data_IF_197390613998
#
_entry.id   IF_197390613998
#
_cell.length_a   1.000
_cell.length_b   1.000
_cell.length_c   1.000
_cell.angle_alpha   90.00
_cell.angle_beta   90.00
_cell.angle_gamma   90.00
#
_symmetry.space_group_name_H-M   'P 1'
#
loop_
_entity.id
_entity.type
_entity.pdbx_description
1 polymer ?
#
# COMPACT_ATOMS: atom_id res chain seq x y z
N UNK A 1 -16.22 24.87 -13.66
CA UNK A 1 -15.95 23.95 -13.53
C UNK A 1 -14.73 24.52 -13.42
N UNK A 2 -14.13 24.24 -11.10
CA UNK A 2 -12.98 25.28 -10.90
C UNK A 2 -11.91 24.37 -11.39
N UNK A 3 -10.81 24.97 -11.87
CA UNK A 3 -9.42 24.61 -12.60
C UNK A 3 -8.39 23.51 -11.14
N UNK A 4 -8.22 22.63 -11.61
CA UNK A 4 -7.72 22.00 -10.20
C UNK A 4 -6.03 22.20 -10.04
N UNK A 5 -5.96 22.42 -8.76
CA UNK A 5 -4.77 22.79 -9.10
C UNK A 5 -3.83 21.49 -8.49
N UNK A 6 -2.12 22.10 -8.89
CA UNK A 6 -1.15 20.61 -9.02
C UNK A 6 -1.28 20.23 -7.69
N UNK A 7 -1.33 20.79 -6.59
CA UNK A 7 -0.95 20.48 -5.40
C UNK A 7 -2.34 19.61 -5.26
N UNK A 8 -3.59 19.58 -5.58
CA UNK A 8 -5.18 19.13 -5.31
C UNK A 8 -4.91 17.16 -6.20
N UNK A 9 -4.33 17.71 -7.30
CA UNK A 9 -3.93 16.65 -8.21
C UNK A 9 -3.02 15.79 -7.59
N UNK A 10 -1.62 16.12 -6.57
CA UNK A 10 -0.66 15.27 -6.23
C UNK A 10 -1.27 14.75 -5.03
N UNK A 11 -2.14 15.00 -4.08
CA UNK A 11 -3.03 14.73 -2.72
C UNK A 11 -3.78 13.43 -3.40
N UNK A 12 -4.44 13.56 -4.69
CA UNK A 12 -5.23 12.39 -4.99
C UNK A 12 -4.72 11.13 -5.55
N UNK A 13 -3.17 11.43 -5.84
CA UNK A 13 -2.62 10.47 -6.67
C UNK A 13 -1.96 9.60 -5.15
N UNK A 14 -1.54 10.40 -4.28
CA UNK A 14 -1.07 9.84 -3.22
C UNK A 14 -2.19 9.11 -2.49
N UNK A 15 -3.21 9.60 -2.76
CA UNK A 15 -4.73 8.50 -1.60
C UNK A 15 -4.85 7.81 -2.63
N UNK A 16 -4.89 7.89 -4.18
CA UNK A 16 -5.58 6.36 -4.77
C UNK A 16 -4.05 5.49 -4.39
N UNK A 17 -2.61 5.72 -4.66
CA UNK A 17 -1.16 5.18 -4.22
C UNK A 17 -1.77 4.00 -2.84
N UNK A 18 -2.27 4.76 -2.20
CA UNK A 18 -2.40 4.24 -0.75
C UNK A 18 -3.21 3.18 -0.49
N UNK A 19 -4.81 3.71 -1.26
CA UNK A 19 -5.67 2.58 -1.48
C UNK A 19 -5.38 1.25 -2.30
N UNK A 20 -4.58 1.31 -3.29
CA UNK A 20 -4.16 0.24 -4.01
C UNK A 20 -3.17 -0.79 -2.82
N UNK A 21 -2.12 0.02 -2.00
CA UNK A 21 -1.29 -1.04 -0.89
C UNK A 21 -2.46 -1.23 -0.11
N UNK A 22 -3.24 -0.63 0.34
CA UNK A 22 -4.65 -1.55 1.32
C UNK A 22 -5.21 -2.39 0.81
N UNK A 23 -5.85 -2.54 -0.35
CA UNK A 23 -6.05 -3.57 -1.37
C UNK A 23 -5.03 -4.93 -1.09
N UNK A 24 -3.96 -4.39 -1.42
CA UNK A 24 -2.76 -5.85 -1.47
C UNK A 24 -2.25 -6.12 -0.36
N UNK A 25 -2.56 -5.33 0.74
CA UNK A 25 -1.93 -5.59 2.37
C UNK A 25 -3.40 -6.72 2.74
N UNK A 26 -4.68 -6.20 2.34
CA UNK A 26 -5.65 -7.38 2.23
C UNK A 26 -5.88 -8.80 1.67
N UNK A 27 -5.27 -8.53 0.18
CA UNK A 27 -4.85 -9.67 -0.23
C UNK A 27 -4.01 -10.67 0.20
N UNK A 28 -3.19 -9.95 0.69
CA UNK A 28 -1.61 -10.71 1.67
C UNK A 28 -2.19 -11.59 3.09
N UNK A 29 -3.08 -10.69 3.47
CA UNK A 29 -4.00 -11.00 5.00
C UNK A 29 -4.93 -12.48 4.69
N UNK A 30 -5.83 -12.03 3.58
CA UNK A 30 -6.49 -13.76 3.07
C UNK A 30 -5.64 -14.93 2.69
N UNK A 31 -4.40 -14.65 2.26
CA UNK A 31 -3.62 -15.68 2.18
C UNK A 31 -3.15 -16.27 3.23
N UNK A 32 -2.27 -15.51 4.11
CA UNK A 32 -2.63 -15.90 5.30
C UNK A 32 -2.99 -16.77 6.17
N UNK A 33 -4.74 -16.04 5.93
CA UNK A 33 -5.64 -17.14 6.60
C UNK A 33 -6.21 -18.05 6.05
N UNK A 34 -6.04 -18.07 5.00
CA UNK A 34 -6.04 -19.66 4.57
C UNK A 34 -5.28 -20.45 4.34
N UNK A 35 -4.07 -20.06 5.14
CA UNK A 35 -2.84 -21.09 5.74
C UNK A 35 -2.03 -21.29 4.09
N UNK A 36 -1.69 -20.67 3.55
CA UNK A 36 -0.68 -20.80 2.24
C UNK A 36 0.45 -20.40 2.86
N UNK A 37 0.43 -19.63 3.58
CA UNK A 37 1.89 -19.45 3.96
C UNK A 37 2.67 -20.94 5.02
N UNK A 38 1.90 -22.10 5.29
CA UNK A 38 2.12 -23.25 5.16
C UNK A 38 3.52 -23.60 4.08
N UNK A 39 3.74 -23.34 3.16
CA UNK A 39 4.69 -23.42 2.06
C UNK A 39 5.80 -22.21 2.00
N UNK A 40 6.84 -22.66 3.14
CA UNK A 40 7.74 -21.85 3.36
C UNK A 40 8.05 -20.64 2.28
N UNK A 41 8.54 -20.56 1.32
CA UNK A 41 8.35 -19.60 0.06
C UNK A 41 7.39 -18.68 0.24
N UNK A 42 6.43 -19.28 0.51
CA UNK A 42 4.95 -18.15 -0.01
C UNK A 42 5.28 -17.88 1.57
N UNK A 43 5.26 -18.08 3.15
CA UNK A 43 5.48 -17.72 4.24
C UNK A 43 6.39 -16.59 3.74
N UNK A 44 7.78 -16.63 3.02
CA UNK A 44 8.91 -15.70 3.06
C UNK A 44 8.03 -14.44 2.54
N UNK A 45 7.74 -14.74 1.38
CA UNK A 45 6.99 -13.81 0.39
C UNK A 45 6.37 -12.87 0.67
N UNK A 46 5.07 -13.67 1.33
CA UNK A 46 4.03 -12.86 2.63
C UNK A 46 4.77 -11.77 2.99
N UNK A 47 5.62 -12.08 4.09
CA UNK A 47 6.26 -11.52 4.95
C UNK A 47 6.94 -10.40 4.35
N UNK A 48 8.05 -10.51 3.06
CA UNK A 48 8.56 -9.47 2.60
C UNK A 48 8.05 -8.39 1.90
N UNK A 49 7.01 -8.77 1.34
CA UNK A 49 5.50 -8.16 0.83
C UNK A 49 4.76 -7.32 1.94
N UNK A 50 4.42 -7.65 2.64
CA UNK A 50 4.07 -6.87 3.94
C UNK A 50 4.67 -5.59 4.62
N UNK A 51 6.05 -5.91 4.38
CA UNK A 51 7.35 -5.59 5.35
C UNK A 51 7.54 -4.03 3.92
N UNK A 52 7.42 -4.47 2.97
CA UNK A 52 8.11 -3.62 2.10
C UNK A 52 6.92 -2.47 1.47
N UNK A 53 5.25 -3.05 1.92
CA UNK A 53 4.35 -2.13 1.69
C UNK A 53 3.63 -1.24 3.09
N UNK A 54 4.51 -1.75 4.23
CA UNK A 54 4.50 -0.87 4.96
C UNK A 54 5.57 0.58 4.57
N UNK A 55 6.19 0.15 4.16
CA UNK A 55 7.56 1.25 4.18
C UNK A 55 7.32 2.20 3.18
N UNK A 56 6.71 2.12 2.14
CA UNK A 56 5.60 2.57 1.21
C UNK A 56 4.51 3.23 1.87
N UNK A 57 3.85 2.61 2.73
CA UNK A 57 2.95 3.66 2.83
C UNK A 57 3.29 4.46 3.75
N UNK A 58 4.60 4.71 5.05
CA UNK A 58 5.24 5.69 5.39
C UNK A 58 5.91 6.62 4.68
N UNK A 59 6.51 6.06 3.22
CA UNK A 59 6.82 7.42 2.40
C UNK A 59 5.81 7.60 2.10
N UNK A 60 4.56 7.35 1.84
CA UNK A 60 3.34 8.26 0.98
C UNK A 60 2.69 9.18 2.11
N UNK A 61 2.98 8.39 3.29
CA UNK A 61 2.29 9.78 4.81
C UNK A 61 3.59 11.03 4.69
N UNK A 62 4.34 10.63 4.69
CA UNK A 62 4.97 12.10 4.67
C UNK A 62 5.10 12.30 3.86
N UNK A 63 5.11 11.92 2.32
CA UNK A 63 5.08 12.76 1.13
C UNK A 63 3.54 13.65 1.19
N UNK A 64 2.43 13.41 1.76
CA UNK A 64 1.50 14.19 1.70
C UNK A 64 1.45 15.25 2.94
N UNK A 65 2.00 14.79 3.79
CA UNK A 65 2.59 15.75 4.88
C UNK A 65 3.28 17.21 4.68
N UNK A 66 4.19 16.46 3.86
CA UNK A 66 4.78 18.12 2.87
C UNK A 66 4.30 19.03 1.85
N UNK A 67 3.41 18.11 1.54
CA UNK A 67 2.09 18.78 0.54
C UNK A 67 1.43 20.04 0.94
#
# INVERSE_FOLDING_TARGET
MTKMSTRNWAKRELDRASNNLDMTMNHLKNLHEKGYDSVPLIKETIKLSTQMIMEIQNLLEKTKDSI
#
